data_IF_489277777452
#
_entry.id   IF_489277777452
#
_cell.length_a   1.000
_cell.length_b   1.000
_cell.length_c   1.000
_cell.angle_alpha   90.00
_cell.angle_beta   90.00
_cell.angle_gamma   90.00
#
_symmetry.space_group_name_H-M   'P 1'
#
loop_
_entity.id
_entity.type
_entity.pdbx_description
1 polymer ?
2 non-polymer ?
3 non-polymer ?
4 non-polymer ?
5 water ?
#
# COMPACT_ATOMS: atom_id res chain seq x y z
N UNK A 1 -2.04 -4.72 19.38
CA UNK A 1 -3.00 -3.65 19.84
C UNK A 1 -4.08 -3.33 18.82
N UNK A 2 -4.12 -2.08 18.38
CA UNK A 2 -5.13 -1.63 17.43
C UNK A 2 -5.06 -2.40 16.12
N UNK A 3 -3.89 -2.92 15.75
CA UNK A 3 -3.77 -3.60 14.45
C UNK A 3 -4.70 -4.81 14.37
N UNK A 4 -4.94 -5.50 15.48
CA UNK A 4 -5.86 -6.65 15.45
C UNK A 4 -7.27 -6.21 15.12
N UNK A 5 -7.67 -5.06 15.66
CA UNK A 5 -8.96 -4.49 15.38
C UNK A 5 -9.10 -4.14 13.89
N UNK A 6 -8.07 -3.48 13.36
CA UNK A 6 -8.05 -3.15 11.92
C UNK A 6 -8.17 -4.42 11.08
N UNK A 7 -7.43 -5.45 11.44
CA UNK A 7 -7.44 -6.67 10.65
C UNK A 7 -8.82 -7.35 10.67
N UNK A 8 -9.60 -7.19 11.74
CA UNK A 8 -10.90 -7.82 11.70
C UNK A 8 -11.84 -7.14 10.68
N UNK A 9 -11.57 -5.88 10.30
CA UNK A 9 -12.30 -5.29 9.19
C UNK A 9 -11.71 -5.80 7.85
N UNK A 10 -10.38 -5.81 7.73
CA UNK A 10 -9.69 -6.25 6.52
C UNK A 10 -10.10 -7.67 6.14
N UNK A 11 -10.36 -8.53 7.13
CA UNK A 11 -10.77 -9.93 6.92
C UNK A 11 -12.28 -10.10 6.80
N UNK A 12 -13.03 -9.01 6.75
CA UNK A 12 -14.47 -9.09 6.62
C UNK A 12 -14.90 -8.60 5.25
N UNK A 13 -15.11 -9.53 4.30
CA UNK A 13 -15.51 -9.06 2.97
C UNK A 13 -16.89 -8.44 2.88
N UNK A 14 -17.69 -8.50 3.96
CA UNK A 14 -18.99 -7.90 4.03
C UNK A 14 -18.92 -6.55 4.72
N UNK A 15 -17.71 -6.04 4.96
CA UNK A 15 -17.54 -4.77 5.65
C UNK A 15 -18.30 -3.62 5.01
N UNK A 16 -18.97 -2.83 5.82
CA UNK A 16 -19.63 -1.58 5.44
C UNK A 16 -18.73 -0.38 5.74
N UNK A 17 -17.53 -0.66 6.27
CA UNK A 17 -16.59 0.41 6.63
C UNK A 17 -15.55 0.48 5.53
N UNK A 18 -14.91 1.63 5.39
CA UNK A 18 -13.89 1.85 4.37
C UNK A 18 -12.55 2.11 5.08
N UNK A 19 -11.57 1.26 4.80
CA UNK A 19 -10.23 1.42 5.34
C UNK A 19 -9.41 2.44 4.56
N UNK A 20 -8.57 3.16 5.27
CA UNK A 20 -7.67 4.18 4.68
C UNK A 20 -6.26 3.68 4.64
N UNK A 21 -5.66 3.77 3.46
CA UNK A 21 -4.25 3.50 3.26
C UNK A 21 -3.51 4.79 3.03
N UNK A 22 -2.53 5.10 3.87
CA UNK A 22 -1.65 6.26 3.65
C UNK A 22 -0.49 5.85 2.76
N UNK A 23 -0.51 6.30 1.51
CA UNK A 23 0.56 6.09 0.54
C UNK A 23 1.87 6.68 1.01
N UNK A 24 2.85 5.82 1.25
CA UNK A 24 4.19 6.17 1.71
C UNK A 24 4.16 6.74 3.12
N UNK A 25 3.15 6.36 3.89
CA UNK A 25 2.96 7.00 5.20
C UNK A 25 2.27 8.34 5.06
N UNK A 26 2.05 9.06 6.17
CA UNK A 26 1.45 10.40 6.06
C UNK A 26 2.55 11.42 5.72
N UNK A 27 2.93 11.46 4.45
CA UNK A 27 4.02 12.32 4.01
C UNK A 27 3.65 13.81 4.06
N UNK A 28 2.36 14.10 4.19
CA UNK A 28 2.01 15.49 4.38
C UNK A 28 2.52 16.03 5.72
N UNK A 29 2.91 15.15 6.65
CA UNK A 29 3.43 15.57 7.97
C UNK A 29 4.90 15.26 8.23
N UNK A 30 5.53 14.43 7.42
CA UNK A 30 6.92 14.03 7.61
C UNK A 30 7.38 13.42 6.29
N UNK A 31 8.68 13.22 6.10
CA UNK A 31 9.13 12.71 4.77
C UNK A 31 8.48 11.40 4.38
N UNK A 32 8.18 11.23 3.10
CA UNK A 32 7.64 9.97 2.64
C UNK A 32 8.55 8.80 3.03
N UNK A 33 7.96 7.62 3.22
CA UNK A 33 8.77 6.40 3.46
C UNK A 33 9.75 6.55 4.63
N UNK A 34 9.28 7.22 5.69
CA UNK A 34 10.05 7.39 6.91
C UNK A 34 9.27 6.82 8.09
N UNK A 35 10.00 6.53 9.17
CA UNK A 35 9.31 6.08 10.36
C UNK A 35 8.44 7.22 10.93
N UNK A 36 8.84 8.49 10.77
CA UNK A 36 8.03 9.60 11.22
C UNK A 36 6.70 9.65 10.47
N UNK A 37 6.71 9.36 9.18
CA UNK A 37 5.47 9.34 8.40
C UNK A 37 4.57 8.20 8.80
N UNK A 38 5.15 7.08 9.23
CA UNK A 38 4.37 5.96 9.78
C UNK A 38 3.78 6.36 11.14
N UNK A 39 4.60 6.97 12.00
CA UNK A 39 4.05 7.35 13.29
C UNK A 39 2.95 8.38 13.12
N UNK A 40 3.04 9.25 12.12
CA UNK A 40 1.97 10.23 11.87
C UNK A 40 0.67 9.52 11.45
N UNK A 41 0.80 8.56 10.56
CA UNK A 41 -0.35 7.76 10.17
C UNK A 41 -1.01 7.04 11.34
N UNK A 42 -0.20 6.49 12.23
CA UNK A 42 -0.70 5.83 13.44
C UNK A 42 -1.41 6.86 14.30
N UNK A 43 -0.84 8.02 14.52
CA UNK A 43 -1.45 9.01 15.40
C UNK A 43 -2.83 9.46 14.87
N UNK A 44 -2.99 9.43 13.55
CA UNK A 44 -4.24 9.83 12.91
C UNK A 44 -5.24 8.70 12.75
N UNK A 45 -4.87 7.50 13.17
CA UNK A 45 -5.74 6.33 13.10
C UNK A 45 -5.97 5.83 11.69
N UNK A 46 -4.97 6.03 10.86
CA UNK A 46 -4.96 5.38 9.55
C UNK A 46 -4.92 3.85 9.75
N UNK A 47 -5.52 3.12 8.83
CA UNK A 47 -5.63 1.65 8.94
C UNK A 47 -4.42 0.90 8.42
N UNK A 48 -3.88 1.34 7.29
CA UNK A 48 -2.82 0.68 6.60
C UNK A 48 -1.85 1.73 6.10
N UNK A 49 -0.56 1.47 6.27
CA UNK A 49 0.45 2.29 5.57
C UNK A 49 1.06 1.49 4.48
N UNK A 50 1.20 2.12 3.31
CA UNK A 50 1.89 1.54 2.19
C UNK A 50 3.30 2.12 2.23
N UNK A 51 4.31 1.27 2.04
CA UNK A 51 5.71 1.68 2.03
C UNK A 51 6.42 0.94 0.89
N UNK A 52 7.37 1.63 0.28
CA UNK A 52 8.08 1.14 -0.87
C UNK A 52 9.45 0.62 -0.43
N UNK A 53 9.89 -0.47 -1.03
CA UNK A 53 11.16 -1.12 -0.64
C UNK A 53 12.18 -1.07 -1.76
N UNK A 54 13.46 -0.87 -1.38
CA UNK A 54 14.61 -1.00 -2.30
C UNK A 54 15.69 -1.77 -1.55
N UNK A 55 16.62 -2.32 -2.31
CA UNK A 55 17.72 -3.13 -1.77
C UNK A 55 19.06 -2.46 -2.03
N UNK A 56 19.85 -2.35 -0.98
CA UNK A 56 21.16 -1.69 -1.07
C UNK A 56 22.22 -2.63 -1.70
N UNK A 57 23.41 -2.09 -1.98
CA UNK A 57 24.50 -2.85 -2.53
C UNK A 57 24.80 -4.06 -1.64
N UNK A 58 24.76 -3.84 -0.33
CA UNK A 58 25.05 -4.87 0.67
C UNK A 58 23.84 -5.73 1.04
N UNK A 59 22.75 -5.63 0.28
CA UNK A 59 21.64 -6.54 0.38
C UNK A 59 20.65 -6.24 1.43
N UNK A 60 20.69 -5.04 1.99
CA UNK A 60 19.78 -4.63 3.05
C UNK A 60 18.53 -4.02 2.45
N UNK A 61 17.39 -4.21 3.10
CA UNK A 61 16.14 -3.69 2.58
C UNK A 61 15.80 -2.42 3.32
N UNK A 62 15.59 -1.35 2.55
CA UNK A 62 15.26 -0.04 3.07
C UNK A 62 13.94 0.43 2.48
N UNK A 63 13.37 1.44 3.11
CA UNK A 63 12.22 2.14 2.54
C UNK A 63 12.73 3.19 1.58
N UNK A 64 12.25 3.14 0.36
CA UNK A 64 12.66 4.07 -0.71
C UNK A 64 11.76 3.74 -1.90
N UNK A 65 11.16 4.76 -2.50
CA UNK A 65 10.34 4.55 -3.67
C UNK A 65 11.20 4.42 -4.94
N UNK A 66 11.99 5.44 -5.20
CA UNK A 66 12.77 5.48 -6.43
C UNK A 66 13.96 4.53 -6.40
N UNK A 67 14.50 4.21 -7.55
CA UNK A 67 15.76 3.45 -7.70
C UNK A 67 16.97 4.24 -7.30
N UNK A 68 16.80 5.56 -7.16
CA UNK A 68 17.83 6.51 -6.84
C UNK A 68 17.51 7.32 -5.58
N UNK A 69 18.56 7.86 -4.98
CA UNK A 69 18.49 8.63 -3.76
C UNK A 69 18.11 10.09 -3.98
N UNK A 70 18.14 10.52 -5.22
CA UNK A 70 18.19 11.94 -5.53
C UNK A 70 16.98 12.76 -5.08
N UNK A 71 15.77 12.23 -5.26
CA UNK A 71 14.54 13.02 -5.06
C UNK A 71 14.28 13.26 -3.59
N UNK A 72 14.51 12.26 -2.74
CA UNK A 72 14.08 12.32 -1.33
C UNK A 72 15.16 12.45 -0.31
N UNK A 73 16.41 12.40 -0.72
CA UNK A 73 17.52 12.48 0.24
C UNK A 73 18.55 13.53 -0.15
N UNK A 74 19.49 13.75 0.74
CA UNK A 74 20.63 14.63 0.45
C UNK A 74 21.71 13.94 -0.39
N UNK A 75 21.53 12.69 -0.80
CA UNK A 75 22.51 12.01 -1.64
C UNK A 75 21.98 11.85 -3.04
N UNK A 76 22.81 11.25 -3.89
CA UNK A 76 22.51 11.01 -5.27
C UNK A 76 23.08 9.68 -5.69
N UNK A 77 22.37 9.03 -6.60
CA UNK A 77 22.83 7.76 -7.19
C UNK A 77 21.88 6.62 -6.96
N UNK A 78 22.18 5.50 -7.59
CA UNK A 78 21.35 4.32 -7.49
C UNK A 78 21.52 3.65 -6.13
N UNK A 79 20.40 3.26 -5.52
CA UNK A 79 20.39 2.56 -4.24
C UNK A 79 21.31 1.34 -4.28
N UNK A 80 21.25 0.61 -5.40
CA UNK A 80 22.05 -0.62 -5.56
C UNK A 80 23.56 -0.43 -5.55
N UNK A 81 24.01 0.82 -5.70
CA UNK A 81 25.42 1.19 -5.64
C UNK A 81 25.86 1.71 -4.28
N UNK A 82 24.94 1.84 -3.33
CA UNK A 82 25.25 2.35 -2.03
C UNK A 82 25.09 1.32 -0.93
N UNK A 83 25.94 1.38 0.09
CA UNK A 83 25.73 0.52 1.24
C UNK A 83 24.75 1.15 2.23
N UNK A 84 24.12 0.34 3.08
CA UNK A 84 23.23 0.89 4.08
C UNK A 84 23.89 1.89 4.98
N UNK A 85 25.10 1.61 5.46
CA UNK A 85 25.77 2.52 6.36
C UNK A 85 26.01 3.88 5.76
N UNK A 86 26.34 3.92 4.47
CA UNK A 86 26.55 5.22 3.83
C UNK A 86 25.20 5.92 3.59
N UNK A 87 24.16 5.19 3.23
CA UNK A 87 22.83 5.78 3.07
C UNK A 87 22.38 6.40 4.38
N UNK A 88 22.70 5.77 5.50
CA UNK A 88 22.33 6.29 6.85
C UNK A 88 22.99 7.59 7.25
N UNK A 89 24.03 7.98 6.52
CA UNK A 89 24.71 9.25 6.75
C UNK A 89 23.96 10.39 6.07
N UNK A 90 23.08 10.08 5.13
CA UNK A 90 22.29 11.07 4.42
C UNK A 90 21.10 11.50 5.33
N UNK A 91 20.37 12.50 4.87
CA UNK A 91 19.16 12.95 5.52
C UNK A 91 18.02 13.00 4.55
N UNK A 92 16.81 12.80 5.06
CA UNK A 92 15.59 12.89 4.26
C UNK A 92 15.13 14.32 4.09
N UNK A 93 14.61 14.62 2.90
CA UNK A 93 13.95 15.88 2.61
C UNK A 93 12.45 15.76 2.90
N UNK A 94 11.82 16.82 3.39
CA UNK A 94 10.38 16.83 3.60
C UNK A 94 9.68 17.17 2.27
N UNK A 95 8.35 17.19 2.32
CA UNK A 95 7.51 17.46 1.14
C UNK A 95 7.79 18.80 0.48
N UNK A 96 8.33 19.75 1.24
CA UNK A 96 8.64 21.08 0.73
C UNK A 96 10.10 21.13 0.23
N UNK A 97 10.82 20.02 0.32
CA UNK A 97 12.23 19.93 -0.08
C UNK A 97 13.23 20.36 0.97
N UNK A 98 12.78 20.63 2.18
CA UNK A 98 13.70 21.06 3.24
C UNK A 98 14.37 19.85 3.85
N UNK A 99 15.64 19.99 4.13
CA UNK A 99 16.43 18.89 4.71
C UNK A 99 16.01 18.75 6.18
N UNK A 100 15.70 17.53 6.62
CA UNK A 100 15.31 17.25 8.00
C UNK A 100 16.45 16.53 8.73
N UNK A 101 16.19 16.16 9.97
CA UNK A 101 17.14 15.31 10.69
C UNK A 101 16.75 13.86 10.68
N UNK A 102 15.75 13.52 9.88
CA UNK A 102 15.35 12.13 9.72
C UNK A 102 16.26 11.41 8.73
N UNK A 103 16.37 10.11 8.95
CA UNK A 103 17.19 9.25 8.09
C UNK A 103 16.36 8.17 7.41
N UNK A 104 16.91 7.60 6.36
CA UNK A 104 16.29 6.48 5.69
C UNK A 104 16.19 5.30 6.68
N UNK A 105 15.00 4.72 6.83
CA UNK A 105 14.86 3.56 7.71
C UNK A 105 15.02 2.24 6.94
N UNK A 106 15.45 1.20 7.63
CA UNK A 106 15.41 -0.13 7.09
C UNK A 106 13.93 -0.61 7.15
N UNK A 107 13.65 -1.64 6.38
CA UNK A 107 12.37 -2.28 6.46
C UNK A 107 12.11 -2.75 7.88
N UNK A 108 13.12 -3.33 8.53
CA UNK A 108 12.96 -3.79 9.91
C UNK A 108 12.52 -2.64 10.82
N UNK A 109 13.19 -1.49 10.70
CA UNK A 109 12.82 -0.33 11.51
C UNK A 109 11.37 0.11 11.26
N UNK A 110 10.95 0.11 9.98
CA UNK A 110 9.59 0.50 9.67
C UNK A 110 8.60 -0.47 10.30
N UNK A 111 8.88 -1.77 10.19
CA UNK A 111 7.97 -2.79 10.74
C UNK A 111 7.89 -2.71 12.24
N UNK A 112 8.99 -2.41 12.91
CA UNK A 112 8.99 -2.26 14.37
C UNK A 112 8.21 -1.04 14.79
N UNK A 113 8.24 0.02 13.99
CA UNK A 113 7.41 1.21 14.26
C UNK A 113 5.93 0.88 14.09
N UNK A 114 5.58 0.07 13.11
CA UNK A 114 4.19 -0.29 12.85
C UNK A 114 3.64 -1.37 13.75
N UNK A 115 4.50 -2.16 14.35
CA UNK A 115 4.12 -3.39 15.05
C UNK A 115 3.06 -3.13 16.08
N UNK A 116 1.98 -3.92 15.97
CA UNK A 116 0.85 -3.82 16.87
C UNK A 116 -0.15 -2.70 16.63
N UNK A 117 0.19 -1.76 15.74
CA UNK A 117 -0.55 -0.50 15.61
C UNK A 117 -1.20 -0.24 14.29
N UNK A 118 -0.61 -0.68 13.19
CA UNK A 118 -1.14 -0.30 11.87
C UNK A 118 -0.76 -1.40 10.90
N UNK A 119 -1.63 -1.76 9.95
CA UNK A 119 -1.21 -2.76 8.97
C UNK A 119 -0.24 -2.12 7.99
N UNK A 120 0.58 -2.94 7.34
CA UNK A 120 1.59 -2.48 6.44
C UNK A 120 1.44 -3.19 5.10
N UNK A 121 1.36 -2.42 4.02
CA UNK A 121 1.37 -2.96 2.67
C UNK A 121 2.70 -2.63 2.08
N UNK A 122 3.40 -3.63 1.58
CA UNK A 122 4.70 -3.37 0.96
C UNK A 122 4.56 -3.33 -0.51
N UNK A 123 5.19 -2.37 -1.16
CA UNK A 123 5.25 -2.37 -2.62
C UNK A 123 6.72 -2.55 -3.03
N UNK A 124 6.87 -3.05 -4.24
CA UNK A 124 8.16 -3.35 -4.85
C UNK A 124 8.88 -4.48 -4.08
N UNK A 125 8.11 -5.34 -3.41
CA UNK A 125 8.64 -6.44 -2.58
C UNK A 125 8.39 -7.82 -3.12
N UNK A 126 7.57 -7.96 -4.17
CA UNK A 126 7.22 -9.29 -4.65
C UNK A 126 8.43 -10.13 -5.09
N UNK A 127 9.30 -9.55 -5.88
CA UNK A 127 10.46 -10.29 -6.40
C UNK A 127 11.44 -10.74 -5.32
N UNK A 128 11.37 -10.13 -4.14
CA UNK A 128 12.23 -10.42 -2.99
C UNK A 128 11.40 -10.92 -1.79
N UNK A 129 10.29 -11.61 -2.09
CA UNK A 129 9.31 -12.09 -1.10
C UNK A 129 10.03 -12.82 0.04
N UNK A 130 10.94 -13.73 -0.30
CA UNK A 130 11.64 -14.52 0.73
C UNK A 130 12.55 -13.68 1.64
N UNK A 131 13.26 -12.72 1.07
CA UNK A 131 14.11 -11.79 1.83
C UNK A 131 13.23 -10.93 2.76
N UNK A 132 12.09 -10.50 2.23
CA UNK A 132 11.14 -9.74 3.03
C UNK A 132 10.56 -10.61 4.12
N UNK A 133 10.19 -11.86 3.81
CA UNK A 133 9.59 -12.74 4.82
C UNK A 133 10.54 -12.97 6.02
N UNK A 134 11.83 -13.09 5.76
CA UNK A 134 12.81 -13.28 6.85
C UNK A 134 12.76 -12.10 7.84
N UNK A 135 12.53 -10.89 7.32
CA UNK A 135 12.43 -9.67 8.16
C UNK A 135 11.08 -9.65 8.88
N UNK A 136 10.04 -10.13 8.22
CA UNK A 136 8.71 -10.22 8.83
C UNK A 136 8.79 -11.16 10.05
N UNK A 137 9.49 -12.27 9.87
CA UNK A 137 9.70 -13.29 10.92
C UNK A 137 10.56 -12.73 12.07
N UNK A 138 11.64 -12.03 11.71
CA UNK A 138 12.52 -11.39 12.71
C UNK A 138 11.80 -10.39 13.61
N UNK A 139 10.86 -9.63 13.03
CA UNK A 139 10.10 -8.60 13.75
C UNK A 139 8.74 -9.13 14.27
N UNK A 140 8.41 -10.36 13.90
CA UNK A 140 7.11 -11.05 14.22
C UNK A 140 5.90 -10.21 13.76
N UNK A 141 6.01 -9.68 12.55
CA UNK A 141 4.95 -8.86 11.97
C UNK A 141 4.26 -9.51 10.77
N UNK A 142 4.52 -10.78 10.52
CA UNK A 142 3.91 -11.42 9.36
C UNK A 142 2.37 -11.39 9.40
N UNK A 143 1.78 -11.31 10.60
CA UNK A 143 0.32 -11.29 10.69
C UNK A 143 -0.30 -9.90 10.44
N UNK A 144 0.50 -8.87 10.20
CA UNK A 144 -0.04 -7.52 9.93
C UNK A 144 0.44 -6.93 8.65
N UNK A 145 1.05 -7.72 7.79
CA UNK A 145 1.60 -7.26 6.53
C UNK A 145 0.76 -7.77 5.37
N UNK A 146 0.64 -6.95 4.33
CA UNK A 146 -0.05 -7.30 3.09
C UNK A 146 1.00 -7.21 1.99
N UNK A 147 1.35 -8.35 1.43
CA UNK A 147 2.23 -8.42 0.26
C UNK A 147 1.34 -8.21 -0.98
N UNK A 148 1.94 -7.76 -2.08
CA UNK A 148 1.14 -7.59 -3.30
C UNK A 148 2.03 -7.65 -4.51
N UNK A 149 1.40 -7.88 -5.66
CA UNK A 149 2.09 -7.91 -6.91
C UNK A 149 1.09 -8.10 -8.02
N UNK A 150 1.61 -8.14 -9.25
CA UNK A 150 0.77 -8.26 -10.45
C UNK A 150 0.79 -9.56 -11.19
N UNK A 151 1.53 -10.54 -10.70
CA UNK A 151 1.63 -11.81 -11.44
C UNK A 151 0.38 -12.68 -11.24
N UNK A 152 0.08 -13.55 -12.20
CA UNK A 152 -1.05 -14.45 -12.02
C UNK A 152 -0.76 -15.46 -10.92
N UNK A 153 -1.83 -16.05 -10.39
CA UNK A 153 -1.73 -16.95 -9.26
C UNK A 153 -0.83 -18.16 -9.60
N UNK A 154 -0.78 -18.60 -10.86
CA UNK A 154 0.13 -19.73 -11.19
C UNK A 154 1.59 -19.38 -10.87
N UNK A 155 2.00 -18.18 -11.27
CA UNK A 155 3.37 -17.68 -11.07
C UNK A 155 3.68 -17.48 -9.59
N UNK A 156 2.76 -16.86 -8.85
CA UNK A 156 2.98 -16.63 -7.41
C UNK A 156 3.07 -17.97 -6.63
N UNK A 157 2.23 -18.93 -6.98
CA UNK A 157 2.31 -20.25 -6.35
C UNK A 157 3.65 -20.90 -6.61
N UNK A 158 4.09 -20.83 -7.87
CA UNK A 158 5.36 -21.43 -8.27
C UNK A 158 6.55 -20.78 -7.56
N UNK A 159 6.56 -19.46 -7.52
CA UNK A 159 7.69 -18.73 -6.94
C UNK A 159 7.68 -18.70 -5.43
N UNK A 160 6.53 -18.46 -4.82
CA UNK A 160 6.47 -18.27 -3.37
C UNK A 160 5.26 -18.91 -2.72
N UNK A 161 4.81 -20.04 -3.26
CA UNK A 161 3.58 -20.69 -2.77
C UNK A 161 3.60 -21.09 -1.32
N UNK A 162 4.76 -21.46 -0.81
CA UNK A 162 4.88 -21.87 0.61
C UNK A 162 4.69 -20.73 1.61
N UNK A 163 4.68 -19.48 1.11
CA UNK A 163 4.47 -18.31 1.94
C UNK A 163 3.02 -17.88 1.99
N UNK A 164 2.15 -18.43 1.12
CA UNK A 164 0.78 -17.92 1.00
C UNK A 164 -0.18 -18.24 2.15
N UNK A 165 0.18 -19.21 2.99
CA UNK A 165 -0.63 -19.49 4.17
C UNK A 165 0.00 -18.78 5.38
N UNK A 166 1.13 -18.09 5.17
CA UNK A 166 1.86 -17.39 6.23
C UNK A 166 1.73 -15.86 6.25
N UNK A 167 1.40 -15.26 5.11
CA UNK A 167 1.24 -13.81 5.04
C UNK A 167 0.18 -13.48 4.01
N UNK A 168 -0.59 -12.44 4.28
CA UNK A 168 -1.60 -11.98 3.37
C UNK A 168 -0.99 -11.52 2.03
N UNK A 169 -1.65 -11.90 0.97
CA UNK A 169 -1.27 -11.50 -0.40
C UNK A 169 -2.47 -10.93 -1.09
N UNK A 170 -2.29 -9.76 -1.69
CA UNK A 170 -3.31 -9.03 -2.42
C UNK A 170 -2.88 -8.87 -3.88
N UNK A 171 -3.62 -9.45 -4.81
CA UNK A 171 -3.28 -9.21 -6.20
C UNK A 171 -3.60 -7.76 -6.63
N UNK A 172 -2.79 -7.27 -7.56
CA UNK A 172 -2.94 -5.95 -8.18
C UNK A 172 -3.29 -6.21 -9.64
N UNK A 173 -4.44 -5.70 -10.08
CA UNK A 173 -4.85 -5.92 -11.46
C UNK A 173 -5.20 -4.62 -12.14
N UNK A 174 -4.62 -4.46 -13.32
CA UNK A 174 -4.91 -3.30 -14.18
C UNK A 174 -5.98 -3.74 -15.19
N UNK A 175 -7.15 -3.12 -15.07
CA UNK A 175 -8.31 -3.44 -15.91
C UNK A 175 -8.14 -3.01 -17.34
N UNK A 176 -7.08 -2.28 -17.64
CA UNK A 176 -6.78 -1.98 -19.03
C UNK A 176 -6.18 -3.15 -19.75
N UNK A 177 -5.75 -4.19 -19.01
CA UNK A 177 -5.21 -5.42 -19.59
C UNK A 177 -6.31 -6.36 -20.01
N UNK A 178 -6.20 -6.91 -21.22
CA UNK A 178 -7.21 -7.88 -21.69
C UNK A 178 -7.50 -9.14 -20.84
N UNK A 179 -6.49 -9.61 -20.08
CA UNK A 179 -6.60 -10.80 -19.23
C UNK A 179 -7.05 -10.47 -17.80
N UNK A 180 -7.43 -9.22 -17.53
CA UNK A 180 -7.77 -8.81 -16.17
C UNK A 180 -8.81 -9.67 -15.48
N UNK A 181 -9.91 -9.92 -16.16
CA UNK A 181 -10.98 -10.72 -15.54
C UNK A 181 -10.55 -12.15 -15.17
N UNK A 182 -9.83 -12.82 -16.07
CA UNK A 182 -9.33 -14.15 -15.78
C UNK A 182 -8.34 -14.15 -14.62
N UNK A 183 -7.44 -13.16 -14.58
CA UNK A 183 -6.48 -13.07 -13.48
C UNK A 183 -7.26 -12.99 -12.16
N UNK A 184 -8.29 -12.15 -12.13
CA UNK A 184 -9.12 -11.98 -10.93
C UNK A 184 -9.87 -13.21 -10.52
N UNK A 185 -10.55 -13.85 -11.50
CA UNK A 185 -11.34 -15.05 -11.18
C UNK A 185 -10.46 -16.24 -10.80
N UNK A 186 -9.26 -16.33 -11.37
CA UNK A 186 -8.33 -17.39 -10.96
C UNK A 186 -7.85 -17.16 -9.52
N UNK A 187 -7.56 -15.90 -9.15
CA UNK A 187 -7.23 -15.57 -7.75
C UNK A 187 -8.38 -15.91 -6.79
N UNK A 188 -9.59 -15.52 -7.18
CA UNK A 188 -10.76 -15.73 -6.36
C UNK A 188 -10.95 -17.23 -6.07
N UNK A 189 -10.80 -18.05 -7.11
CA UNK A 189 -10.92 -19.48 -6.98
C UNK A 189 -9.78 -20.13 -6.22
N UNK A 190 -8.55 -19.80 -6.57
CA UNK A 190 -7.39 -20.48 -6.00
C UNK A 190 -6.80 -19.94 -4.70
N UNK A 191 -6.91 -18.64 -4.45
CA UNK A 191 -6.36 -18.06 -3.26
C UNK A 191 -7.41 -17.48 -2.31
N UNK A 192 -8.56 -17.06 -2.84
CA UNK A 192 -9.58 -16.38 -2.02
C UNK A 192 -8.93 -15.25 -1.17
N UNK A 193 -8.32 -14.27 -1.86
CA UNK A 193 -7.66 -13.22 -1.10
C UNK A 193 -8.63 -12.35 -0.31
N UNK A 194 -8.11 -11.72 0.73
CA UNK A 194 -8.94 -10.80 1.53
C UNK A 194 -9.29 -9.54 0.76
N UNK A 195 -8.43 -9.16 -0.19
CA UNK A 195 -8.61 -7.96 -0.98
C UNK A 195 -7.96 -8.08 -2.31
N UNK A 196 -8.42 -7.24 -3.22
CA UNK A 196 -7.85 -7.04 -4.55
C UNK A 196 -7.63 -5.56 -4.78
N UNK A 197 -6.45 -5.19 -5.27
CA UNK A 197 -6.17 -3.81 -5.67
C UNK A 197 -6.49 -3.71 -7.18
N UNK A 198 -7.39 -2.80 -7.51
CA UNK A 198 -7.92 -2.62 -8.87
C UNK A 198 -7.46 -1.30 -9.36
N UNK A 199 -6.87 -1.28 -10.54
CA UNK A 199 -6.35 -0.07 -11.20
C UNK A 199 -6.99 0.04 -12.58
N UNK A 200 -7.41 1.24 -12.95
CA UNK A 200 -7.87 1.47 -14.33
C UNK A 200 -7.69 2.95 -14.65
N UNK A 201 -7.32 3.25 -15.89
CA UNK A 201 -7.12 4.64 -16.29
C UNK A 201 -8.27 5.26 -17.05
N UNK A 202 -8.94 4.49 -17.90
CA UNK A 202 -10.02 5.07 -18.69
C UNK A 202 -11.29 5.18 -17.86
N UNK A 203 -11.86 6.40 -17.68
CA UNK A 203 -13.09 6.51 -16.91
C UNK A 203 -14.24 5.62 -17.43
N UNK A 204 -14.21 5.26 -18.69
CA UNK A 204 -15.26 4.43 -19.31
C UNK A 204 -14.82 3.00 -19.55
N UNK A 205 -13.77 2.58 -18.85
CA UNK A 205 -13.40 1.17 -18.88
C UNK A 205 -14.64 0.36 -18.52
N UNK A 206 -14.92 -0.73 -19.26
CA UNK A 206 -16.20 -1.42 -18.99
C UNK A 206 -16.17 -2.37 -17.80
N UNK A 207 -14.99 -2.62 -17.25
CA UNK A 207 -14.86 -3.64 -16.22
C UNK A 207 -15.15 -3.29 -14.76
N UNK A 208 -14.93 -2.05 -14.29
CA UNK A 208 -15.20 -1.81 -12.86
C UNK A 208 -16.56 -2.26 -12.32
N UNK A 209 -17.67 -2.05 -13.05
CA UNK A 209 -18.96 -2.56 -12.56
C UNK A 209 -18.99 -4.07 -12.51
N UNK A 210 -18.36 -4.75 -13.46
CA UNK A 210 -18.30 -6.19 -13.46
C UNK A 210 -17.46 -6.71 -12.29
N UNK A 211 -16.35 -6.05 -12.01
CA UNK A 211 -15.53 -6.44 -10.89
C UNK A 211 -16.30 -6.26 -9.56
N UNK A 212 -17.11 -5.21 -9.43
CA UNK A 212 -17.93 -5.04 -8.23
C UNK A 212 -18.84 -6.25 -8.06
N UNK A 213 -19.48 -6.69 -9.14
CA UNK A 213 -20.34 -7.85 -9.05
C UNK A 213 -19.55 -9.14 -8.77
N UNK A 214 -18.37 -9.30 -9.35
CA UNK A 214 -17.56 -10.51 -9.14
C UNK A 214 -17.04 -10.62 -7.72
N UNK A 215 -16.68 -9.49 -7.12
CA UNK A 215 -16.06 -9.49 -5.79
C UNK A 215 -16.99 -9.13 -4.64
N UNK A 216 -18.29 -8.95 -4.95
CA UNK A 216 -19.35 -8.58 -3.96
C UNK A 216 -19.42 -9.53 -2.83
N UNK A 217 -19.06 -9.03 -1.60
CA UNK A 217 -19.21 -9.89 -0.43
C UNK A 217 -18.25 -11.08 -0.44
N UNK A 218 -17.25 -11.04 -1.32
CA UNK A 218 -16.27 -12.10 -1.42
C UNK A 218 -14.87 -11.62 -1.06
N UNK A 219 -14.51 -10.41 -1.45
CA UNK A 219 -13.20 -9.84 -1.16
C UNK A 219 -13.36 -8.36 -1.13
N UNK A 220 -12.50 -7.68 -0.38
CA UNK A 220 -12.54 -6.22 -0.38
C UNK A 220 -11.88 -5.62 -1.61
N UNK A 221 -12.48 -4.58 -2.15
CA UNK A 221 -11.95 -3.88 -3.30
C UNK A 221 -11.19 -2.66 -2.85
N UNK A 222 -9.92 -2.61 -3.27
CA UNK A 222 -9.04 -1.48 -3.02
C UNK A 222 -8.85 -0.65 -4.27
N UNK A 223 -9.17 0.65 -4.21
CA UNK A 223 -8.85 1.60 -5.30
C UNK A 223 -7.89 2.63 -4.75
N UNK A 224 -7.14 3.20 -5.68
CA UNK A 224 -6.17 4.26 -5.40
C UNK A 224 -6.66 5.59 -5.94
N UNK A 225 -6.48 6.68 -5.19
CA UNK A 225 -6.88 8.02 -5.58
C UNK A 225 -5.68 8.93 -5.74
N UNK A 226 -4.52 8.36 -5.95
CA UNK A 226 -3.28 9.14 -5.93
C UNK A 226 -3.09 10.08 -7.12
N UNK A 227 -3.56 9.65 -8.28
CA UNK A 227 -3.49 10.40 -9.52
C UNK A 227 -4.51 9.84 -10.49
N UNK A 228 -4.69 10.52 -11.62
CA UNK A 228 -5.82 10.24 -12.51
C UNK A 228 -5.84 8.86 -13.12
N UNK A 229 -4.67 8.35 -13.50
CA UNK A 229 -4.57 7.08 -14.24
C UNK A 229 -4.85 5.85 -13.40
N UNK A 230 -5.03 6.01 -12.08
CA UNK A 230 -5.27 4.85 -11.26
C UNK A 230 -6.70 4.44 -11.07
N UNK A 231 -7.64 5.38 -11.18
CA UNK A 231 -9.03 5.04 -10.95
C UNK A 231 -9.94 5.93 -11.79
N UNK A 232 -9.64 6.02 -13.07
CA UNK A 232 -10.52 6.73 -13.98
C UNK A 232 -10.76 8.17 -13.66
N UNK A 233 -9.71 8.84 -13.21
CA UNK A 233 -9.72 10.25 -12.83
C UNK A 233 -10.51 10.56 -11.56
N UNK A 234 -10.87 9.54 -10.79
CA UNK A 234 -11.45 9.72 -9.45
C UNK A 234 -10.26 9.78 -8.53
N UNK A 235 -9.71 10.99 -8.34
CA UNK A 235 -8.50 11.13 -7.53
C UNK A 235 -8.64 12.14 -6.41
N UNK A 236 -7.56 12.32 -5.69
CA UNK A 236 -7.53 13.20 -4.55
C UNK A 236 -7.87 14.65 -4.93
N UNK A 237 -7.38 15.11 -6.09
CA UNK A 237 -7.68 16.48 -6.48
C UNK A 237 -9.15 16.68 -6.79
N UNK A 238 -9.77 15.72 -7.44
CA UNK A 238 -11.20 15.81 -7.67
C UNK A 238 -11.92 15.81 -6.29
N UNK A 239 -11.43 15.00 -5.34
CA UNK A 239 -12.06 14.91 -4.04
C UNK A 239 -11.98 16.21 -3.26
N UNK A 240 -10.97 17.04 -3.51
CA UNK A 240 -10.86 18.34 -2.85
C UNK A 240 -12.01 19.25 -3.28
N UNK A 241 -12.45 19.15 -4.53
CA UNK A 241 -13.56 19.91 -5.12
C UNK A 241 -14.90 19.33 -4.68
N UNK A 242 -14.99 18.01 -4.79
CA UNK A 242 -16.22 17.30 -4.42
C UNK A 242 -15.89 15.86 -4.09
N UNK A 243 -15.81 15.61 -2.78
CA UNK A 243 -15.45 14.27 -2.38
C UNK A 243 -16.48 13.21 -2.78
N UNK A 244 -17.74 13.59 -2.91
CA UNK A 244 -18.74 12.62 -3.34
C UNK A 244 -18.49 12.14 -4.76
N UNK A 245 -18.01 13.03 -5.63
CA UNK A 245 -17.74 12.68 -7.03
C UNK A 245 -16.52 11.78 -7.21
N UNK A 246 -15.62 11.77 -6.23
CA UNK A 246 -14.41 11.00 -6.32
C UNK A 246 -14.48 9.81 -5.35
N UNK A 247 -14.33 10.05 -4.05
CA UNK A 247 -14.38 8.97 -3.06
C UNK A 247 -15.76 8.32 -3.02
N UNK A 248 -16.82 9.12 -3.04
CA UNK A 248 -18.18 8.57 -2.99
C UNK A 248 -18.50 7.66 -4.16
N UNK A 249 -18.07 8.08 -5.36
CA UNK A 249 -18.26 7.27 -6.54
C UNK A 249 -17.56 5.92 -6.39
N UNK A 250 -16.29 5.93 -5.98
CA UNK A 250 -15.54 4.68 -5.89
C UNK A 250 -16.17 3.76 -4.86
N UNK A 251 -16.58 4.31 -3.71
CA UNK A 251 -17.17 3.50 -2.65
C UNK A 251 -18.55 2.98 -2.98
N UNK A 252 -19.44 3.89 -3.37
CA UNK A 252 -20.82 3.52 -3.56
C UNK A 252 -21.07 2.88 -4.92
N UNK A 253 -20.54 3.44 -6.01
CA UNK A 253 -20.82 2.89 -7.35
C UNK A 253 -19.92 1.72 -7.67
N UNK A 254 -18.65 1.79 -7.31
CA UNK A 254 -17.71 0.70 -7.63
C UNK A 254 -17.42 -0.29 -6.50
N UNK A 255 -17.96 -0.05 -5.29
CA UNK A 255 -17.85 -0.98 -4.20
C UNK A 255 -16.57 -0.95 -3.43
N UNK A 256 -15.77 0.11 -3.59
CA UNK A 256 -14.52 0.20 -2.83
C UNK A 256 -14.75 0.11 -1.32
N UNK A 257 -13.96 -0.71 -0.66
CA UNK A 257 -13.93 -0.74 0.80
C UNK A 257 -12.52 -0.43 1.38
N UNK A 258 -11.58 -0.12 0.51
CA UNK A 258 -10.25 0.32 0.89
C UNK A 258 -9.86 1.37 -0.14
N UNK A 259 -9.37 2.52 0.35
CA UNK A 259 -8.86 3.57 -0.55
C UNK A 259 -7.46 3.96 -0.12
N UNK A 260 -6.54 3.98 -1.09
CA UNK A 260 -5.17 4.45 -0.87
C UNK A 260 -5.09 5.90 -1.39
N UNK A 261 -4.68 6.80 -0.52
CA UNK A 261 -4.71 8.24 -0.76
C UNK A 261 -3.40 8.89 -0.37
N UNK A 262 -3.18 10.05 -0.98
CA UNK A 262 -2.09 10.96 -0.64
C UNK A 262 -2.55 12.04 0.34
N UNK A 263 -3.81 12.03 0.79
CA UNK A 263 -4.35 13.00 1.74
C UNK A 263 -5.18 12.24 2.76
N UNK A 264 -4.51 11.44 3.60
CA UNK A 264 -5.27 10.60 4.54
C UNK A 264 -6.09 11.37 5.57
N UNK A 265 -5.65 12.52 6.05
CA UNK A 265 -6.46 13.30 7.01
C UNK A 265 -7.75 13.72 6.35
N UNK A 266 -7.67 14.18 5.11
CA UNK A 266 -8.86 14.62 4.40
C UNK A 266 -9.82 13.48 4.12
N UNK A 267 -9.30 12.37 3.63
CA UNK A 267 -10.14 11.19 3.40
C UNK A 267 -10.77 10.69 4.71
N UNK A 268 -10.00 10.58 5.77
CA UNK A 268 -10.57 10.16 7.08
C UNK A 268 -11.72 11.07 7.50
N UNK A 269 -11.52 12.37 7.33
CA UNK A 269 -12.54 13.34 7.73
C UNK A 269 -13.83 13.10 6.95
N UNK A 270 -13.67 12.91 5.64
CA UNK A 270 -14.82 12.61 4.78
C UNK A 270 -15.51 11.33 5.25
N UNK A 271 -14.74 10.27 5.42
CA UNK A 271 -15.33 8.99 5.81
C UNK A 271 -16.05 9.06 7.15
N UNK A 272 -15.46 9.78 8.10
CA UNK A 272 -16.11 9.98 9.40
C UNK A 272 -17.43 10.71 9.25
N UNK A 273 -17.46 11.78 8.44
CA UNK A 273 -18.74 12.49 8.21
C UNK A 273 -19.79 11.56 7.56
N UNK A 274 -19.36 10.64 6.72
CA UNK A 274 -20.26 9.68 6.06
C UNK A 274 -20.68 8.52 6.96
N UNK A 275 -20.07 8.37 8.12
CA UNK A 275 -20.33 7.21 8.97
C UNK A 275 -19.70 5.92 8.45
N UNK A 276 -18.66 6.04 7.63
CA UNK A 276 -17.96 4.90 7.03
C UNK A 276 -16.63 4.59 7.70
N UNK A 277 -16.25 5.32 8.72
CA UNK A 277 -15.00 5.10 9.46
C UNK A 277 -15.19 5.72 10.84
N UNK A 278 -14.60 5.08 11.84
CA UNK A 278 -14.61 5.58 13.21
C UNK A 278 -13.67 6.74 13.33
X LIG B 1 6.38 18.40 6.64
X LIG B 1 7.23 17.53 6.95
X LIG B 1 5.33 17.91 6.21
X LIG B 1 6.56 19.89 6.69
X LIG C 1 13.06 16.90 11.76
X LIG C 1 13.25 15.86 12.43
X LIG C 1 14.10 17.42 11.36
X LIG C 1 11.72 17.47 11.39
X LIG D 1 15.00 4.75 12.93
X LIG D 1 13.61 4.63 13.22
X LIG D 1 15.12 5.33 11.53
X LIG D 1 14.15 6.38 11.41
X LIG E 1 -11.11 -3.62 -20.78
X LIG E 1 -10.99 -2.40 -21.55
X LIG E 1 -9.91 -4.53 -21.05
X LIG E 1 -10.03 -5.11 -22.38
X LIG F 1 -13.84 6.59 -23.96
X LIG F 1 -12.71 5.75 -23.73
X LIG F 1 -13.93 7.81 -23.06
X LIG F 1 -13.29 7.65 -21.79
X LIG G 1 -10.94 -0.30 11.23
X LIG G 1 -11.01 1.05 10.78
X LIG G 1 -10.60 -0.37 12.73
X LIG G 1 -11.42 0.54 13.48
X LIG H 1 -14.41 16.43 2.98
X LIG H 1 -15.77 16.42 3.47
X LIG H 1 -13.50 16.25 4.18
X LIG H 1 -13.69 17.33 5.10
X LIG I 1 -0.79 -4.52 -12.52
X LIG I 1 -0.70 -3.11 -12.69
X LIG I 1 0.15 -4.87 -11.40
X LIG I 1 1.46 -5.13 -11.92
X LIG J 1 -21.24 2.77 1.63
X LIG J 1 -21.89 1.74 0.90
X LIG J 1 -20.13 2.18 2.48
X LIG J 1 -20.65 1.20 3.40
X LIG K 1 5.13 13.39 -2.65
X LIG K 1 5.51 12.26 -3.43
X LIG K 1 6.21 13.91 -1.75
X LIG K 1 6.77 12.89 -0.93
X LIG L 1 9.01 14.33 0.72
X LIG L 1 8.08 13.43 1.32
X LIG L 1 10.14 13.65 -0.03
X LIG L 1 10.99 13.02 0.87
X LIG M 1 -14.07 10.69 -14.50
X LIG M 1 -14.42 11.43 -15.69
X LIG M 1 -13.94 11.58 -13.26
X LIG M 1 -15.04 12.47 -13.05
X LIG N 1 -17.52 -14.01 7.82
X LIG N 1 -18.71 -13.35 7.39
X LIG N 1 -16.32 -13.34 7.17
X LIG N 1 -16.66 -13.19 5.80
X LIG O 1 -19.24 -5.95 -0.42
X LIG O 1 -18.15 -6.88 -0.50
X LIG O 1 -18.87 -4.74 0.41
X LIG O 1 -18.82 -5.11 1.81
X LIG P 1 27.55 9.00 -7.58
X LIG P 1 26.24 8.71 -8.09
X LIG P 1 27.42 10.06 -6.52
X LIG P 1 26.78 9.57 -5.36
X LIG Q 1 -10.42 19.40 5.82
X LIG Q 1 -11.53 19.36 4.94
X LIG Q 1 -10.01 18.02 6.31
X LIG Q 1 -8.58 17.89 6.26
X LIG R 1 -2.81 2.19 -15.09
X LIG R 1 -2.57 1.87 -16.46
X LIG R 1 -2.09 3.45 -14.66
X LIG R 1 -0.74 3.13 -14.29
X LIG S 1 -1.48 -13.82 8.26
X LIG S 1 -2.23 -12.61 8.37
X LIG S 1 -2.01 -14.91 9.18
X LIG S 1 -2.15 -14.36 10.50
X LIG T 1 15.24 -3.50 -5.32
X LIG T 1 14.81 -4.71 -4.70
X LIG T 1 16.70 -3.58 -5.73
X LIG T 1 17.44 -2.50 -5.15
X LIG U 1 18.01 4.73 -12.22
X LIG U 1 16.82 5.53 -12.13
X LIG U 1 18.96 5.30 -13.27
X LIG U 1 19.82 6.28 -12.68
X LIG V 1 0.40 -1.08 -6.71
X LIG V 1 1.07 -1.52 -7.89
X LIG V 1 -0.31 0.18 -7.09
X LIG V 1 -0.42 1.15 -6.02
X LIG V 1 -0.86 2.40 -6.55
X LIG V 1 0.35 3.24 -6.97
X LIG V 1 1.23 2.54 -7.85
#
# INVERSE_FOLDING_TARGET
GHVETIKNTFLNPKSNKVLVVAHRGNWRSAPENSTAAIDSAIAMKVDIVEIDIQKTKDGQLILMHDNTLDRTTTGKGEIKNWTLADIKKLKLKDKDGKVTNYVVPTLEEALLTAKGKIMVNLDKAYDIFDDVYAILEKTETQNQVIMKGGQPIETVKREFGSYLDKVLYMPVIDLGNKEAEKIITDYLKELRPAAFEIIYSDPKNPLPPKIKQLLFKKSLIWYNTLWGSLAGNHDDNLALTDPEKSYGYLIEQLGARILQTDQPAYLLDYLRKKGWHN
ACT C O OXT CH3
ACT C O OXT CH3
EDO C1 O1 C2 O2
EDO C1 O1 C2 O2
EDO C1 O1 C2 O2
EDO C1 O1 C2 O2
EDO C1 O1 C2 O2
EDO C1 O1 C2 O2
EDO C1 O1 C2 O2
EDO C1 O1 C2 O2
EDO C1 O1 C2 O2
EDO C1 O1 C2 O2
EDO C1 O1 C2 O2
EDO C1 O1 C2 O2
EDO C1 O1 C2 O2
EDO C1 O1 C2 O2
EDO C1 O1 C2 O2
EDO C1 O1 C2 O2
EDO C1 O1 C2 O2
EDO C1 O1 C2 O2
PEG C1 O1 C2 O2 C3 C4 O4
#
